data_IF_891965311302
#
_entry.id   IF_891965311302
#
_cell.length_a   1.000
_cell.length_b   1.000
_cell.length_c   1.000
_cell.angle_alpha   90.00
_cell.angle_beta   90.00
_cell.angle_gamma   90.00
#
_symmetry.space_group_name_H-M   'P 1'
#
loop_
_entity.id
_entity.type
_entity.pdbx_description
1 polymer ?
#
# COMPACT_ATOMS: atom_id res chain seq x y z
N UNK A 1 14.55 11.44 -3.19
CA UNK A 1 12.99 11.23 -3.31
C UNK A 1 13.62 9.57 -4.06
N UNK A 2 13.09 8.18 -3.59
CA UNK A 2 13.62 6.94 -3.71
C UNK A 2 11.48 6.28 -3.74
N UNK A 3 11.18 6.47 -4.73
CA UNK A 3 9.99 5.66 -4.84
C UNK A 3 10.18 4.03 -4.82
N UNK A 4 9.00 3.56 -3.66
CA UNK A 4 9.40 2.13 -3.69
C UNK A 4 7.79 1.59 -3.99
N UNK A 5 7.93 0.72 -5.54
CA UNK A 5 6.51 -0.36 -5.60
C UNK A 5 6.38 -1.19 -5.05
N UNK A 6 5.35 -1.33 -4.17
CA UNK A 6 4.93 -2.52 -3.49
C UNK A 6 3.35 -3.02 -3.81
N UNK A 7 3.82 -4.72 -4.25
CA UNK A 7 2.49 -5.05 -4.79
C UNK A 7 2.02 -5.75 -3.54
N UNK A 8 0.84 -5.35 -3.65
CA UNK A 8 -0.10 -5.80 -1.66
C UNK A 8 -1.54 -6.30 -2.35
N UNK A 9 -1.66 -7.19 -2.71
CA UNK A 9 -2.13 -8.33 -2.47
C UNK A 9 -3.52 -9.03 -1.43
N UNK A 10 -2.60 -8.37 -0.25
CA UNK A 10 -3.16 -8.59 1.25
C UNK A 10 -3.36 -7.64 2.37
N UNK A 11 -4.05 -7.43 3.08
CA UNK A 11 -4.40 -6.11 4.46
C UNK A 11 -3.27 -6.56 5.14
N UNK A 12 -2.76 -7.95 5.73
CA UNK A 12 -1.75 -8.29 6.52
C UNK A 12 -0.40 -7.73 5.77
N UNK A 13 0.37 -7.82 4.64
CA UNK A 13 1.17 -7.42 3.97
C UNK A 13 1.73 -6.06 3.77
N UNK A 14 0.31 -5.24 4.15
CA UNK A 14 0.65 -3.83 4.13
C UNK A 14 1.66 -3.03 4.97
N UNK A 15 1.63 -3.34 6.35
CA UNK A 15 2.31 -2.66 6.88
C UNK A 15 3.55 -3.28 7.53
N UNK A 16 3.96 -4.65 6.95
CA UNK A 16 5.28 -5.12 6.81
C UNK A 16 5.90 -4.13 5.76
N UNK A 17 5.49 -4.28 4.37
CA UNK A 17 5.94 -3.73 3.14
C UNK A 17 6.07 -2.36 3.44
N UNK A 18 5.87 -1.42 3.64
CA UNK A 18 5.61 -0.16 4.41
C UNK A 18 7.02 -0.01 4.71
N UNK A 19 6.93 -0.75 6.19
CA UNK A 19 7.94 -0.83 7.20
C UNK A 19 9.57 -1.11 6.28
N UNK A 20 9.11 -2.36 5.30
CA UNK A 20 10.16 -2.42 4.74
C UNK A 20 11.16 -1.44 3.67
N UNK A 21 9.02 -0.53 3.17
CA UNK A 21 9.94 0.56 2.56
C UNK A 21 10.79 1.87 3.06
N UNK A 22 10.45 1.81 4.31
CA UNK A 22 10.79 2.98 5.07
C UNK A 22 12.32 2.37 5.46
N UNK A 23 12.77 0.99 6.03
CA UNK A 23 14.13 0.79 6.22
C UNK A 23 14.85 0.77 4.98
N UNK A 24 14.15 0.44 3.87
CA UNK A 24 15.14 1.04 2.65
C UNK A 24 15.07 2.58 2.54
N UNK A 25 14.87 3.43 3.03
CA UNK A 25 14.90 4.82 3.14
C UNK A 25 13.47 5.60 1.84
N UNK A 26 12.97 4.71 1.11
CA UNK A 26 11.52 5.73 0.72
C UNK A 26 10.45 6.18 1.55
N UNK A 27 10.34 7.14 0.81
CA UNK A 27 9.49 8.26 1.39
C UNK A 27 8.01 8.00 0.74
N UNK A 28 7.08 7.11 0.05
CA UNK A 28 6.18 7.38 -0.54
C UNK A 28 6.60 5.47 -1.31
N UNK A 29 4.83 5.29 -1.49
CA UNK A 29 4.68 3.76 -1.74
C UNK A 29 4.00 3.93 -2.62
N UNK A 30 3.89 3.32 -3.96
CA UNK A 30 2.86 2.74 -4.70
C UNK A 30 1.93 1.30 -4.86
N UNK A 31 0.76 1.50 -4.48
CA UNK A 31 -0.04 0.21 -4.49
C UNK A 31 -0.76 -0.22 -5.73
N UNK A 32 -0.94 -1.10 -6.48
CA UNK A 32 -1.99 -0.97 -7.61
C UNK A 32 -3.61 -1.44 -6.57
N UNK A 33 -4.21 -0.78 -7.70
CA UNK A 33 -6.01 -0.87 -7.27
C UNK A 33 -6.28 -2.60 -7.48
N UNK A 34 -7.05 -2.75 -6.35
CA UNK A 34 -7.43 -3.98 -6.34
C UNK A 34 -8.12 -4.21 -7.74
N UNK A 35 -8.43 -5.68 -7.77
CA UNK A 35 -8.90 -5.92 -8.85
C UNK A 35 -10.08 -7.57 -7.70
N UNK A 36 -10.95 -7.97 -9.24
CA UNK A 36 -11.74 -9.23 -8.82
C UNK A 36 -10.65 -10.19 -8.82
N UNK A 37 -9.93 -10.45 -9.64
CA UNK A 37 -9.43 -11.82 -9.94
C UNK A 37 -7.47 -11.33 -10.47
N UNK A 38 -6.80 -11.92 -10.11
CA UNK A 38 -5.35 -12.15 -10.20
C UNK A 38 -4.59 -11.81 -9.52
N UNK A 39 -3.15 -11.12 -9.94
CA UNK A 39 -1.84 -10.91 -9.08
C UNK A 39 -2.19 -9.57 -8.10
N UNK A 40 -3.34 -9.01 -8.97
CA UNK A 40 -3.62 -7.81 -8.08
C UNK A 40 -5.38 -8.02 -7.34
N UNK A 41 -5.54 -9.48 -7.32
CA UNK A 41 -7.11 -9.68 -6.27
C UNK A 41 -7.40 -9.14 -4.96
N UNK A 42 -8.32 -8.57 -4.74
CA UNK A 42 -8.14 -7.62 -3.21
C UNK A 42 -9.54 -7.42 -3.31
N UNK A 43 -9.87 -6.76 -2.32
CA UNK A 43 -11.34 -5.95 -1.91
C UNK A 43 -10.98 -4.18 -2.30
N UNK A 44 -11.68 -3.76 -3.05
CA UNK A 44 -11.86 -1.95 -2.58
C UNK A 44 -11.55 -1.19 -1.71
N UNK A 45 -12.55 -1.63 -0.76
CA UNK A 45 -13.02 -1.36 1.04
C UNK A 45 -11.42 -0.87 1.65
N UNK A 46 -10.42 -2.21 1.08
CA UNK A 46 -9.24 -1.87 1.07
C UNK A 46 -8.10 -0.44 1.29
N UNK A 47 -8.84 0.18 -0.13
CA UNK A 47 -8.22 1.63 -0.44
C UNK A 47 -8.97 2.32 0.93
N UNK A 48 -10.57 2.45 0.51
CA UNK A 48 -10.89 3.56 1.63
C UNK A 48 -10.51 3.37 3.27
N UNK A 49 -10.47 2.63 3.65
CA UNK A 49 -9.57 1.84 5.08
C UNK A 49 -8.14 2.50 5.01
N UNK A 50 -7.44 2.92 4.01
CA UNK A 50 -6.11 3.38 3.60
C UNK A 50 -6.16 4.84 4.24
N UNK A 51 -7.23 5.31 3.07
CA UNK A 51 -7.37 6.82 3.00
C UNK A 51 -7.92 7.74 4.21
N UNK A 52 -8.74 6.44 5.29
CA UNK A 52 -9.31 7.07 6.81
C UNK A 52 -7.53 6.98 7.25
N UNK A 53 -7.15 6.65 7.30
CA UNK A 53 -5.85 6.45 8.07
C UNK A 53 -5.50 7.77 8.51
N UNK A 54 -4.74 8.17 10.00
CA UNK A 54 -3.98 9.53 10.39
C UNK A 54 -2.84 9.95 8.84
N UNK A 55 -2.56 10.92 9.60
CA UNK A 55 -1.87 11.83 8.01
C UNK A 55 -0.42 11.45 7.86
N UNK A 56 0.49 10.24 8.66
CA UNK A 56 1.18 9.20 8.52
C UNK A 56 1.22 8.77 7.27
N UNK A 57 0.02 8.09 6.45
CA UNK A 57 -0.93 7.72 4.97
C UNK A 57 -1.21 8.65 4.68
N UNK A 58 -0.86 9.48 3.42
CA UNK A 58 -1.70 10.45 2.29
C UNK A 58 -2.09 9.35 1.30
N UNK A 59 -3.08 9.51 1.00
CA UNK A 59 -3.43 9.14 -0.72
C UNK A 59 -3.07 10.38 -0.99
N UNK A 60 -2.27 10.66 -2.45
CA UNK A 60 -2.17 11.64 -3.41
C UNK A 60 -2.70 11.25 -4.17
#
# INVERSE_FOLDING_TARGET
MRIGIVLLPQPRWREDAVARAAEAGSTEVVAHRPRARGVCAGDEAALEEVAARPPQLRAL
#
